data_IF_695050295649
#
_entry.id   IF_695050295649
#
_cell.length_a   1.000
_cell.length_b   1.000
_cell.length_c   1.000
_cell.angle_alpha   90.00
_cell.angle_beta   90.00
_cell.angle_gamma   90.00
#
_symmetry.space_group_name_H-M   'P 1'
#
loop_
_entity.id
_entity.type
_entity.pdbx_description
1 polymer ?
#
# COMPACT_ATOMS: atom_id res chain seq x y z
N UNK A 1 12.87 13.61 -24.78
CA UNK A 1 13.29 12.69 -23.67
C UNK A 1 13.10 13.52 -22.40
N UNK A 2 11.88 13.05 -22.10
CA UNK A 2 11.27 13.61 -20.81
C UNK A 2 11.81 13.14 -19.11
N UNK A 3 12.66 14.21 -18.75
CA UNK A 3 13.35 13.23 -17.71
C UNK A 3 11.74 13.22 -16.61
N UNK A 4 11.99 11.63 -16.32
CA UNK A 4 10.90 11.40 -15.43
C UNK A 4 11.50 11.94 -13.54
N UNK A 5 11.28 13.01 -13.76
CA UNK A 5 10.60 13.64 -12.04
C UNK A 5 9.82 12.96 -11.66
N UNK A 6 10.16 11.93 -11.20
CA UNK A 6 9.50 11.00 -9.99
C UNK A 6 9.11 12.02 -8.78
N UNK A 7 8.23 12.58 -9.07
CA UNK A 7 7.58 13.48 -8.34
C UNK A 7 6.85 12.98 -7.11
N UNK A 8 7.04 13.24 -6.25
CA UNK A 8 7.11 12.26 -4.38
C UNK A 8 5.43 11.75 -4.81
N UNK A 9 5.11 10.64 -4.28
CA UNK A 9 3.60 10.55 -4.41
C UNK A 9 2.64 11.25 -3.52
N UNK A 10 1.83 11.74 -3.90
CA UNK A 10 1.12 12.52 -2.78
C UNK A 10 0.21 11.32 -2.66
N UNK A 11 0.25 11.57 -0.82
CA UNK A 11 -0.92 10.34 -0.08
C UNK A 11 -2.20 11.37 0.58
N UNK A 12 -3.48 10.37 0.04
CA UNK A 12 -4.63 10.45 0.54
C UNK A 12 -4.51 9.98 2.24
N UNK A 13 -5.17 10.40 3.19
CA UNK A 13 -5.10 10.46 4.44
C UNK A 13 -6.50 9.14 4.87
N UNK A 14 -6.77 7.56 4.76
CA UNK A 14 -7.82 6.61 4.76
C UNK A 14 -7.70 6.51 6.24
N UNK A 15 -7.03 6.70 6.80
CA UNK A 15 -7.29 6.43 8.50
C UNK A 15 -8.68 6.19 8.97
N UNK A 16 -9.29 7.50 8.75
CA UNK A 16 -11.11 7.62 9.38
C UNK A 16 -12.03 6.70 8.39
N UNK A 17 -11.69 6.51 6.87
CA UNK A 17 -12.32 5.59 6.17
C UNK A 17 -12.35 4.09 6.62
N UNK A 18 -11.16 4.06 7.15
CA UNK A 18 -10.59 2.22 7.09
C UNK A 18 -11.39 2.01 8.42
N UNK A 19 -12.25 2.50 9.41
CA UNK A 19 -12.34 2.20 10.54
C UNK A 19 -13.38 1.51 10.19
N UNK A 20 -14.47 1.49 9.03
CA UNK A 20 -15.56 0.34 8.75
C UNK A 20 -14.99 -0.59 7.83
N UNK A 21 -14.18 -0.44 7.65
CA UNK A 21 -13.84 -1.52 6.60
C UNK A 21 -12.36 -2.81 7.75
N UNK A 22 -11.57 -2.52 8.22
CA UNK A 22 -10.93 -3.25 9.13
C UNK A 22 -11.33 -2.95 10.83
N UNK A 23 -10.69 -4.03 11.75
CA UNK A 23 -10.71 -3.94 13.17
C UNK A 23 -9.84 -3.37 13.64
N UNK A 24 -8.51 -3.65 12.69
CA UNK A 24 -7.04 -2.83 13.00
C UNK A 24 -7.27 -1.83 13.71
N UNK A 25 -6.26 -1.73 14.87
CA UNK A 25 -6.27 -0.06 15.27
C UNK A 25 -5.04 0.48 14.55
N UNK A 26 -5.74 1.27 13.42
CA UNK A 26 -4.68 2.24 12.71
C UNK A 26 -4.38 3.79 13.31
N UNK A 27 -3.15 3.61 13.84
CA UNK A 27 -2.75 5.02 13.84
C UNK A 27 -2.87 6.07 12.38
N UNK A 28 -2.03 5.72 11.46
CA UNK A 28 -2.50 6.28 10.08
C UNK A 28 -2.25 5.32 9.28
N UNK A 29 -3.33 5.96 8.01
CA UNK A 29 -3.08 5.29 7.10
C UNK A 29 -3.22 5.92 5.86
N UNK A 30 -2.42 5.92 4.80
CA UNK A 30 -2.46 6.43 3.67
C UNK A 30 -2.23 5.82 2.60
N UNK A 31 -3.06 6.30 1.63
CA UNK A 31 -2.97 5.94 -0.22
C UNK A 31 -2.15 6.70 -0.87
N UNK A 32 -0.99 6.14 -1.75
CA UNK A 32 -0.68 7.07 -2.88
C UNK A 32 -1.46 7.55 -3.80
N UNK A 33 -1.34 8.55 -4.59
CA UNK A 33 -1.83 8.50 -6.10
C UNK A 33 -1.34 7.53 -7.04
N UNK A 34 -1.94 6.71 -8.47
CA UNK A 34 -1.63 6.30 -9.07
C UNK A 34 -0.32 6.14 -9.44
N UNK A 35 0.66 5.16 -8.98
CA UNK A 35 1.99 5.17 -10.01
C UNK A 35 2.32 4.59 -11.58
N UNK A 36 2.11 5.24 -12.53
CA UNK A 36 1.99 4.57 -14.04
C UNK A 36 3.45 3.62 -14.09
N UNK A 37 3.10 2.63 -14.41
CA UNK A 37 4.66 2.30 -15.11
C UNK A 37 5.04 2.17 -16.66
N UNK A 38 5.91 1.57 -17.01
CA UNK A 38 6.79 1.49 -18.54
C UNK A 38 5.95 0.75 -19.03
N UNK A 39 5.96 -0.45 -18.04
CA UNK A 39 4.91 -1.79 -18.49
C UNK A 39 4.21 -2.37 -17.66
N UNK A 40 3.36 -3.00 -17.79
CA UNK A 40 2.08 -3.34 -16.41
C UNK A 40 1.09 -2.78 -15.99
N UNK A 41 -0.22 -3.46 -15.51
CA UNK A 41 -1.07 -2.29 -14.73
C UNK A 41 -0.20 -1.15 -13.53
N UNK A 42 -1.12 -0.06 -13.52
CA UNK A 42 -0.78 1.12 -12.39
C UNK A 42 -1.07 0.58 -10.98
N UNK A 43 -0.10 1.59 -10.31
CA UNK A 43 -0.72 0.67 -8.95
C UNK A 43 -0.38 1.59 -8.08
N UNK A 44 -0.63 1.29 -6.65
CA UNK A 44 -0.90 2.02 -5.31
C UNK A 44 -0.08 2.06 -4.26
N UNK A 45 0.42 2.62 -3.63
CA UNK A 45 1.07 2.36 -2.77
C UNK A 45 0.23 2.68 -1.20
N UNK A 46 0.23 1.63 -0.40
CA UNK A 46 -1.09 1.73 1.16
C UNK A 46 0.21 1.60 2.31
N UNK A 47 0.02 3.04 2.83
CA UNK A 47 0.92 2.62 3.80
C UNK A 47 0.14 3.21 5.36
N UNK A 48 0.94 2.18 6.30
CA UNK A 48 -0.38 2.48 8.04
C UNK A 48 0.70 2.37 8.87
N UNK A 49 0.02 3.09 9.93
CA UNK A 49 0.70 2.52 11.29
C UNK A 49 -0.15 1.90 12.20
N UNK A 50 0.40 1.25 13.58
CA UNK A 50 -0.72 0.90 14.10
C UNK A 50 -0.29 1.08 15.60
N UNK A 51 -1.45 1.76 16.56
CA UNK A 51 -1.62 2.12 17.74
C UNK A 51 -0.73 1.23 18.93
N UNK A 52 -0.47 0.32 18.42
CA UNK A 52 0.41 -0.69 19.13
C UNK A 52 1.27 -0.86 18.56
N UNK A 53 2.01 -0.51 17.58
CA UNK A 53 3.25 -0.72 16.82
C UNK A 53 3.34 0.69 16.17
N UNK A 54 4.54 1.52 16.35
CA UNK A 54 4.59 2.75 15.52
C UNK A 54 5.57 2.04 13.96
N UNK A 55 5.85 1.32 13.83
CA UNK A 55 6.59 0.96 12.21
C UNK A 55 5.49 1.26 11.31
N UNK A 56 6.37 1.67 10.07
CA UNK A 56 5.28 1.99 9.34
C UNK A 56 5.90 0.26 8.53
N UNK A 57 4.53 0.03 8.14
CA UNK A 57 3.99 -1.04 7.33
C UNK A 57 3.64 -0.26 5.72
N UNK A 58 4.23 -1.25 4.79
CA UNK A 58 3.72 -1.21 3.49
C UNK A 58 3.41 -1.83 2.46
N UNK A 59 2.21 -2.09 1.61
CA UNK A 59 1.92 -3.02 0.61
C UNK A 59 2.09 -1.93 -0.83
N UNK A 60 2.13 -2.94 -1.99
CA UNK A 60 1.20 -2.36 -3.40
C UNK A 60 0.16 -2.90 -3.91
N UNK A 61 -0.93 -2.23 -3.92
CA UNK A 61 -2.18 -2.75 -4.62
C UNK A 61 -2.44 -2.50 -5.83
N UNK A 62 -3.46 -2.71 -6.93
CA UNK A 62 -3.91 -2.46 -7.90
C UNK A 62 -3.84 -0.62 -7.72
N UNK A 63 -3.95 -0.23 -8.91
CA UNK A 63 -4.73 1.38 -8.89
C UNK A 63 -6.21 1.86 -8.45
N UNK A 64 -7.03 0.71 -9.30
CA UNK A 64 -8.54 0.80 -8.81
C UNK A 64 -8.77 0.10 -7.96
N UNK A 65 -7.78 -0.27 -6.70
CA UNK A 65 -7.95 -0.80 -5.66
C UNK A 65 -9.09 0.03 -5.07
N UNK A 66 -10.08 -0.86 -4.16
CA UNK A 66 -11.49 -0.55 -3.43
C UNK A 66 -11.18 -0.28 -2.30
N UNK A 67 -12.06 0.03 -0.67
CA UNK A 67 -11.74 0.04 -0.12
C UNK A 67 -11.42 -1.13 0.74
N UNK A 68 -12.15 -1.72 -0.03
CA UNK A 68 -12.31 -3.39 1.18
C UNK A 68 -11.16 -3.95 0.65
N UNK A 69 -10.36 -3.89 -0.71
CA UNK A 69 -9.16 -4.82 -1.08
C UNK A 69 -8.08 -4.03 0.21
N UNK A 70 -7.80 -2.75 0.51
CA UNK A 70 -7.11 -1.95 0.85
C UNK A 70 -7.63 -3.02 2.47
N UNK A 71 -8.58 -3.06 2.89
CA UNK A 71 -8.59 -4.18 4.43
C UNK A 71 -8.10 -5.30 4.44
N UNK A 72 -8.37 -6.24 3.40
CA UNK A 72 -7.83 -7.16 2.95
C UNK A 72 -6.53 -7.71 3.37
N UNK A 73 -5.96 -6.23 1.97
CA UNK A 73 -4.46 -5.72 2.53
C UNK A 73 -3.71 -5.75 3.62
N UNK A 74 -4.27 -5.08 4.42
CA UNK A 74 -4.40 -4.78 5.89
C UNK A 74 -4.19 -5.96 6.90
N UNK A 75 -5.47 -6.66 6.55
CA UNK A 75 -5.54 -7.67 7.34
C UNK A 75 -4.50 -9.21 7.33
N UNK A 76 -4.27 -9.38 6.04
CA UNK A 76 -3.59 -10.19 5.59
C UNK A 76 -1.74 -9.67 5.99
N UNK A 77 -1.88 -8.64 5.88
CA UNK A 77 -0.30 -8.17 6.27
C UNK A 77 0.48 -8.78 7.44
N UNK A 78 1.59 -9.66 7.62
CA UNK A 78 2.37 -10.12 8.25
C UNK A 78 3.20 -8.74 8.49
N UNK A 79 3.96 -7.96 9.42
CA UNK A 79 4.75 -7.30 9.94
C UNK A 79 6.20 -7.91 9.35
N UNK A 80 7.50 -7.89 9.38
CA UNK A 80 8.06 -8.60 8.13
C UNK A 80 8.20 -8.73 6.97
N UNK A 81 6.95 -9.27 6.73
CA UNK A 81 6.80 -9.75 4.90
C UNK A 81 7.16 -8.52 4.14
N UNK A 82 8.19 -9.11 3.62
CA UNK A 82 8.86 -8.02 2.52
C UNK A 82 8.09 -8.96 1.28
N UNK A 83 7.42 -7.75 0.45
CA UNK A 83 7.11 -8.44 -1.70
C UNK A 83 8.10 -8.28 -2.26
N UNK A 84 8.92 -8.63 -2.70
CA UNK A 84 10.33 -9.28 -3.66
C UNK A 84 9.78 -9.99 -4.59
N UNK A 85 10.51 -10.21 -5.51
CA UNK A 85 10.26 -11.31 -6.40
C UNK A 85 10.55 -13.09 -5.27
N UNK A 86 9.59 -13.65 -5.33
CA UNK A 86 9.88 -15.14 -4.45
C UNK A 86 11.38 -15.67 -5.39
N UNK A 87 12.52 -16.01 -4.05
CA UNK A 87 13.30 -16.33 -5.13
C UNK A 87 13.06 -17.82 -5.48
N UNK A 88 11.96 -18.51 -5.57
CA UNK A 88 11.11 -19.50 -6.15
C UNK A 88 11.15 -19.93 -7.62
N UNK A 89 11.38 -18.38 -8.34
CA UNK A 89 10.60 -18.57 -9.62
C UNK A 89 12.19 -18.37 -10.95
N UNK A 90 12.72 -19.61 -10.14
CA UNK A 90 13.72 -20.35 -10.92
C UNK A 90 13.91 -21.52 -11.08
N UNK A 91 12.86 -22.48 -11.90
CA UNK A 91 12.76 -23.97 -11.91
C UNK A 91 12.67 -24.46 -13.82
#
# INVERSE_FOLDING_TARGET
MSANTAARPTFANLARAMRRHTALKLSRCRLSAPIERLWGEPYRTVEWTLKSDPRVQRCVLRADCTPSDIADALQSHTPGRRFGPSDDDDE
#
